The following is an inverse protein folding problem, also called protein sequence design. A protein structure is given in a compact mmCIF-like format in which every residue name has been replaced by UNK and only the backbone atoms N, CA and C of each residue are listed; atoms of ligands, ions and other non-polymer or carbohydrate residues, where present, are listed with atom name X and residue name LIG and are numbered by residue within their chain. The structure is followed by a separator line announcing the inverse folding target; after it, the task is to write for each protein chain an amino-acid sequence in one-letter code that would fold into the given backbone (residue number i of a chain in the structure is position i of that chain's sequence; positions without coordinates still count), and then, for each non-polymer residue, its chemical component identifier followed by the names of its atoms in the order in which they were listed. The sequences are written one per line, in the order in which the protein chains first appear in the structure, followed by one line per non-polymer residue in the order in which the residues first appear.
data_IF_535450527574
#
_entry.id   IF_535450527574
#
_cell.length_a   1.000
_cell.length_b   1.000
_cell.length_c   1.000
_cell.angle_alpha   90.00
_cell.angle_beta   90.00
_cell.angle_gamma   90.00
#
_symmetry.space_group_name_H-M   'P 1'
#
loop_
_entity.id
_entity.type
_entity.pdbx_description
1 polymer ?
#
# COMPACT_ATOMS: atom_id res chain seq x y z
N UNK A 1 -13.77 -2.85 6.59
CA UNK A 1 -12.26 -2.56 7.78
C UNK A 1 -11.82 -2.04 8.13
N UNK A 2 -10.62 -1.39 8.85
CA UNK A 2 -10.36 -0.40 9.39
C UNK A 2 -8.99 0.06 9.03
N UNK A 3 -8.88 1.54 8.56
CA UNK A 3 -7.78 1.34 8.01
C UNK A 3 -6.77 1.70 9.00
N UNK A 4 -5.43 1.49 9.13
CA UNK A 4 -4.05 1.91 10.37
C UNK A 4 -3.95 3.06 9.86
N UNK A 5 -3.90 4.14 11.09
CA UNK A 5 -3.16 5.26 10.45
C UNK A 5 -2.26 5.99 11.90
N UNK A 6 -1.29 5.90 11.10
CA UNK A 6 0.22 6.00 11.07
C UNK A 6 -0.03 8.10 11.79
N UNK A 7 -0.12 8.45 13.08
CA UNK A 7 -0.02 9.49 13.14
C UNK A 7 1.18 10.92 13.31
N UNK A 8 1.15 11.38 12.68
CA UNK A 8 2.25 12.51 12.63
C UNK A 8 3.52 12.35 12.21
N UNK A 9 3.52 11.13 10.52
CA UNK A 9 4.15 9.66 10.43
C UNK A 9 4.37 10.42 8.64
N UNK A 10 5.20 10.33 8.03
CA UNK A 10 5.52 10.16 6.53
C UNK A 10 5.87 9.01 6.17
N UNK A 11 5.77 8.93 4.92
CA UNK A 11 6.43 7.49 4.21
C UNK A 11 7.81 8.17 3.65
N UNK A 12 9.01 7.11 3.31
CA UNK A 12 10.53 7.47 2.69
C UNK A 12 10.27 8.60 1.36
N UNK A 13 9.12 7.92 0.56
CA UNK A 13 9.34 8.12 -1.02
C UNK A 13 7.41 8.90 -1.16
N UNK A 14 7.52 9.93 -1.59
CA UNK A 14 6.36 10.83 -2.28
C UNK A 14 5.98 10.11 -3.61
N UNK A 15 4.83 9.51 -3.56
CA UNK A 15 4.62 9.35 -5.47
C UNK A 15 4.26 10.29 -6.39
N UNK A 16 2.93 10.91 -5.44
CA UNK A 16 2.49 11.90 -6.07
C UNK A 16 2.15 13.00 -4.92
N UNK A 17 1.31 13.97 -5.06
CA UNK A 17 1.30 15.28 -4.14
C UNK A 17 -0.12 15.85 -5.14
N UNK A 18 -1.34 15.71 -4.42
CA UNK A 18 -2.47 16.61 -4.73
C UNK A 18 -3.06 17.42 -3.95
N UNK A 19 -2.97 18.65 -3.67
CA UNK A 19 -3.93 19.41 -2.44
C UNK A 19 -5.27 19.60 -2.58
N UNK A 20 -5.49 19.51 -3.61
CA UNK A 20 -7.37 19.60 -4.21
C UNK A 20 -8.24 18.11 -4.77
N UNK A 21 -7.68 17.33 -4.08
CA UNK A 21 -8.23 16.09 -4.50
C UNK A 21 -9.20 15.44 -3.57
N UNK A 22 -10.56 14.81 -3.54
CA UNK A 22 -11.29 14.60 -2.77
C UNK A 22 -10.56 12.70 -2.00
N UNK A 23 -10.71 12.32 -0.52
CA UNK A 23 -10.63 11.30 -0.35
C UNK A 23 -10.17 9.97 -1.14
N UNK A 24 -11.87 9.72 -1.75
CA UNK A 24 -12.62 8.79 -2.73
C UNK A 24 -11.04 8.65 -4.01
N UNK A 25 -10.95 9.79 -4.89
CA UNK A 25 -10.24 9.90 -5.35
C UNK A 25 -8.86 9.66 -5.48
N UNK A 26 -8.15 9.93 -4.17
CA UNK A 26 -6.89 9.93 -3.81
C UNK A 26 -6.70 8.38 -3.74
N UNK A 27 -7.80 7.48 -2.49
CA UNK A 27 -7.55 6.26 -2.54
C UNK A 27 -7.65 5.66 -3.80
N UNK A 28 -8.57 6.00 -4.55
CA UNK A 28 -8.54 5.04 -5.82
C UNK A 28 -7.38 5.60 -6.73
N UNK A 29 -6.49 5.99 -6.81
CA UNK A 29 -5.00 6.80 -7.02
C UNK A 29 -4.26 5.60 -6.45
N UNK A 30 -4.45 5.77 -5.49
CA UNK A 30 -3.14 4.88 -4.51
C UNK A 30 -3.51 3.23 -4.62
N UNK A 31 -4.95 2.97 -5.15
CA UNK A 31 -5.26 1.15 -5.44
C UNK A 31 -5.01 1.30 -6.67
N UNK A 32 -4.89 2.59 -7.88
CA UNK A 32 -4.46 2.15 -8.95
C UNK A 32 -2.70 2.22 -9.25
N UNK A 33 -2.07 2.51 -8.01
CA UNK A 33 -0.43 2.43 -8.35
C UNK A 33 -0.20 1.64 -7.51
N UNK A 34 0.30 0.31 -8.27
CA UNK A 34 1.18 -0.85 -7.30
C UNK A 34 2.08 -0.45 -6.20
N UNK A 35 3.02 0.52 -6.63
CA UNK A 35 3.92 1.03 -5.52
C UNK A 35 3.34 1.84 -4.48
N UNK A 36 2.31 2.15 -4.70
CA UNK A 36 1.85 3.34 -3.46
C UNK A 36 0.94 1.99 -2.63
N UNK A 37 1.68 1.98 -1.52
CA UNK A 37 1.19 1.24 0.00
C UNK A 37 0.96 1.49 0.95
N UNK A 38 0.13 3.17 1.10
CA UNK A 38 -0.68 4.20 1.78
C UNK A 38 -0.84 5.45 0.74
N UNK A 39 -1.80 6.05 2.00
CA UNK A 39 -1.85 7.83 1.52
C UNK A 39 -1.47 8.47 2.54
N UNK A 40 -0.80 9.38 2.54
CA UNK A 40 -0.50 10.90 3.43
C UNK A 40 -1.41 11.72 3.40
N UNK A 41 -2.45 12.14 4.47
CA UNK A 41 -3.45 12.90 4.41
C UNK A 41 -2.32 14.09 5.10
N UNK A 42 -2.91 15.58 4.73
CA UNK A 42 -2.04 16.74 5.72
C UNK A 42 -3.41 16.82 6.46
N UNK A 43 -2.90 16.90 7.78
CA UNK A 43 -3.44 17.29 9.08
C UNK A 43 -2.95 18.23 10.02
N UNK A 44 -2.57 19.85 8.58
CA UNK A 44 -1.66 20.81 9.62
C UNK A 44 -3.09 21.17 9.94
N UNK A 45 -2.61 21.85 11.08
CA UNK A 45 -4.19 22.44 11.89
C UNK A 45 -4.69 24.12 11.55
N UNK A 46 -4.19 24.42 10.13
CA UNK A 46 -4.67 25.64 10.30
C UNK A 46 -6.41 25.30 8.79
N UNK A 47 -6.15 24.39 8.85
CA UNK A 47 -7.88 23.48 8.07
C UNK A 47 -8.15 23.23 9.19
N UNK A 48 -10.13 23.40 9.43
CA UNK A 48 -10.88 23.47 10.52
C UNK A 48 -11.39 22.06 10.14
N UNK A 49 -11.22 21.56 9.19
CA UNK A 49 -11.71 20.40 8.73
C UNK A 49 -11.22 18.46 8.39
N UNK A 50 -11.74 17.59 9.49
CA UNK A 50 -10.83 16.55 9.20
C UNK A 50 -10.96 16.05 7.95
N UNK A 51 -9.80 16.38 7.41
CA UNK A 51 -9.54 15.55 5.70
C UNK A 51 -9.68 14.06 5.89
N UNK A 52 -9.84 13.50 6.95
CA UNK A 52 -9.85 12.23 6.95
C UNK A 52 -11.45 11.25 6.43
N UNK A 53 -12.20 12.53 6.65
CA UNK A 53 -13.82 12.08 6.32
C UNK A 53 -13.80 11.70 4.65
N UNK A 54 -14.42 11.06 4.18
CA UNK A 54 -15.43 10.99 3.30
C UNK A 54 -15.80 11.61 3.05
N UNK A 55 -15.61 11.90 1.26
CA UNK A 55 -16.38 13.56 0.86
C UNK A 55 -15.82 15.45 0.71
N UNK A 56 -14.87 15.17 1.72
CA UNK A 56 -13.57 16.00 2.24
C UNK A 56 -12.89 16.36 1.25
N UNK A 57 -12.28 17.72 0.60
CA UNK A 57 -11.27 17.59 -0.73
C UNK A 57 -10.36 18.28 0.24
N UNK A 58 -8.81 17.91 0.13
CA UNK A 58 -8.00 18.16 1.56
C UNK A 58 -6.54 17.64 -0.06
N UNK A 59 -5.42 17.89 0.79
CA UNK A 59 -4.02 17.38 0.20
C UNK A 59 -3.89 16.28 1.12
N UNK A 60 -3.32 15.05 0.06
CA UNK A 60 -3.57 13.96 -0.16
C UNK A 60 -2.22 13.39 -0.66
N UNK A 61 -1.53 12.49 -0.28
CA UNK A 61 -0.07 12.56 -1.18
C UNK A 61 0.01 10.65 -1.05
N UNK A 62 0.37 10.28 -2.58
CA UNK A 62 1.00 8.76 -2.45
C UNK A 62 2.01 8.62 -1.80
N UNK A 63 2.14 7.72 -0.76
CA UNK A 63 2.62 6.84 0.10
C UNK A 63 3.49 5.68 -0.66
N UNK A 64 4.74 6.03 -1.04
CA UNK A 64 5.79 4.80 -1.38
C UNK A 64 6.64 4.51 -0.44
N UNK A 65 7.40 3.06 -0.47
CA UNK A 65 9.08 2.94 -0.16
C UNK A 65 8.30 2.14 1.00
N UNK A 66 8.72 3.31 2.16
CA UNK A 66 8.47 2.81 3.89
C UNK A 66 7.34 3.31 4.82
N UNK A 67 6.36 3.16 5.03
CA UNK A 67 5.82 3.98 5.70
C UNK A 67 6.03 4.25 7.04
N UNK A 68 6.07 5.14 7.31
CA UNK A 68 6.18 5.78 9.24
C UNK A 68 7.43 5.73 9.31
N UNK A 69 8.38 5.79 8.32
CA UNK A 69 9.80 6.45 8.71
C UNK A 69 10.08 7.84 9.04
N UNK A 70 9.60 8.86 8.39
CA UNK A 70 9.56 10.03 8.22
C UNK A 70 8.98 10.80 9.44
N UNK A 71 9.25 11.17 11.06
CA UNK A 71 8.60 11.96 11.54
C UNK A 71 7.85 13.13 10.94
N UNK A 72 6.80 13.59 10.94
CA UNK A 72 6.17 14.89 10.55
C UNK A 72 4.52 15.40 11.00
N UNK A 73 4.77 16.08 11.42
CA UNK A 73 3.45 16.23 12.74
C UNK A 73 2.41 17.63 11.72
N UNK A 74 2.55 17.53 10.44
CA UNK A 74 1.93 17.95 9.24
C UNK A 74 1.04 16.82 8.51
N UNK A 75 1.40 16.01 8.83
CA UNK A 75 1.08 14.79 7.99
C UNK A 75 0.35 13.83 8.98
N UNK A 76 -0.99 12.80 7.94
CA UNK A 76 -0.66 11.57 8.66
C UNK A 76 -0.67 10.07 7.60
N UNK A 77 -0.02 9.36 7.93
CA UNK A 77 -0.33 7.86 6.62
C UNK A 77 -1.73 7.27 7.15
N UNK A 78 -2.14 7.10 6.16
CA UNK A 78 -3.07 5.83 5.85
C UNK A 78 -2.51 5.00 5.43
N UNK A 79 -2.47 3.77 5.81
CA UNK A 79 -2.08 2.76 5.38
C UNK A 79 -2.78 1.60 4.78
N UNK A 80 -2.33 1.18 3.20
CA UNK A 80 -3.60 0.37 2.93
C UNK A 80 -3.81 -0.78 3.31
N UNK A 81 -4.56 -1.25 3.42
CA UNK A 81 -4.68 -2.87 3.74
C UNK A 81 -4.30 -3.49 2.57
N UNK A 82 -3.58 -4.13 3.14
CA UNK A 82 -3.12 -5.67 2.42
C UNK A 82 -4.01 -6.23 1.68
N UNK A 83 -4.07 -5.89 0.22
CA UNK A 83 -5.37 -6.97 0.22
C UNK A 83 -5.42 -8.40 0.53
N UNK A 84 -6.18 -9.14 0.61
CA UNK A 84 -6.06 -10.33 1.27
C UNK A 84 -5.41 -10.80 -0.15
N UNK A 85 -3.90 -11.12 -0.02
CA UNK A 85 -2.40 -12.28 -0.34
C UNK A 85 -4.27 -13.62 -1.07
N UNK A 86 -4.35 -13.83 -2.48
CA UNK A 86 -4.77 -14.99 -2.61
C UNK A 86 -3.53 -15.91 -1.97
N UNK A 87 -3.91 -17.21 -1.84
CA UNK A 87 -3.86 -18.44 -0.97
C UNK A 87 -2.32 -18.56 -1.77
N UNK A 88 -1.54 -18.73 -1.27
CA UNK A 88 0.14 -19.43 -1.87
C UNK A 88 -0.60 -20.46 -2.96
N UNK A 89 -0.01 -20.10 -4.06
CA UNK A 89 -0.36 -21.43 -5.26
C UNK A 89 0.32 -22.64 -4.60
N UNK A 90 -0.62 -24.02 -4.67
CA UNK A 90 0.22 -25.18 -4.07
C UNK A 90 1.47 -25.61 -4.20
N UNK A 91 2.00 -26.03 -3.37
CA UNK A 91 3.32 -26.64 -4.59
C UNK A 91 3.26 -27.55 -5.62
N UNK A 92 4.14 -27.08 -6.39
CA UNK A 92 4.37 -27.78 -7.54
C UNK A 92 4.03 -29.35 -7.42
N UNK A 93 3.73 -30.22 -8.35
CA UNK A 93 3.94 -31.72 -7.87
C UNK A 93 5.50 -32.02 -8.09
N UNK A 94 6.11 -32.68 -7.48
CA UNK A 94 7.26 -33.08 -7.65
C UNK A 94 7.35 -33.55 -9.10
N UNK A 95 8.49 -33.70 -10.01
CA UNK A 95 8.62 -34.12 -11.09
C UNK A 95 9.23 -35.95 -10.84
N UNK A 96 8.09 -36.56 -12.10
CA UNK A 96 8.50 -38.49 -11.84
C UNK A 96 9.85 -38.25 -11.73
N UNK A 97 9.97 -39.35 -10.55
CA UNK A 97 11.82 -39.69 -10.97
C UNK A 97 12.10 -40.66 -12.15
N UNK A 98 13.15 -40.24 -12.65
CA UNK A 98 13.68 -40.92 -13.98
C UNK A 98 13.96 -41.98 -14.15
N UNK A 99 13.72 -42.35 -15.35
CA UNK A 99 13.13 -43.85 -15.35
C UNK A 99 14.51 -44.84 -15.20
N UNK A 100 14.78 -45.72 -14.70
CA UNK A 100 15.92 -46.97 -13.64
C UNK A 100 16.84 -47.31 -15.81
N UNK A 101 17.84 -46.96 -15.39
CA UNK A 101 19.20 -47.47 -16.56
C UNK A 101 18.42 -48.96 -17.22
N UNK A 102 18.58 -48.81 -18.19
CA UNK A 102 18.06 -49.85 -18.96
C UNK A 102 19.86 -50.91 -18.98
N UNK A 103 19.88 -51.69 -18.29
CA UNK A 103 21.04 -52.79 -18.48
C UNK A 103 21.26 -53.38 -19.64
N UNK A 104 21.64 -53.91 -20.80
CA UNK A 104 21.67 -54.84 -21.73
C UNK A 104 21.68 -55.87 -21.10
N UNK A 105 20.89 -57.18 -21.69
CA UNK A 105 21.17 -58.20 -21.25
C UNK A 105 22.64 -59.14 -21.58
N UNK A 106 23.69 -59.64 -20.93
CA UNK A 106 24.47 -60.37 -20.57
C UNK A 106 24.14 -61.94 -21.61
#
# INVERSE_FOLDING_TARGET
EKALVLRNLRCSVVLWSDNNISREEAVARAEADPRCIGLMVNNASSWTTDKRKAGTRGWYQGAGGSLGTIPNDKWDTIVKPEKPQPPPPPPFPSPPPPPPPSFPPS
#
